data_IF_046699765783
#
_entry.id   IF_046699765783
#
_cell.length_a   1.000
_cell.length_b   1.000
_cell.length_c   1.000
_cell.angle_alpha   90.00
_cell.angle_beta   90.00
_cell.angle_gamma   90.00
#
_symmetry.space_group_name_H-M   'P 1'
#
loop_
_entity.id
_entity.type
_entity.pdbx_description
1 polymer ?
#
# COMPACT_ATOMS: atom_id res chain seq x y z
N UNK A 1 -33.70 -2.12 53.72
CA UNK A 1 -33.33 -1.32 53.22
C UNK A 1 -32.08 -1.30 53.53
N UNK A 2 -30.86 -1.96 53.06
CA UNK A 2 -29.33 -1.21 52.78
C UNK A 2 -28.51 -1.10 51.41
N UNK A 3 -28.63 0.19 51.49
CA UNK A 3 -27.72 0.68 50.06
C UNK A 3 -25.89 0.61 50.30
N UNK A 4 -25.41 0.73 49.64
CA UNK A 4 -23.88 0.66 49.50
C UNK A 4 -23.57 -0.59 48.39
N UNK A 5 -22.89 -0.44 47.40
CA UNK A 5 -22.26 0.62 46.73
C UNK A 5 -21.73 0.23 45.38
N UNK A 6 -22.45 0.94 44.50
CA UNK A 6 -21.70 2.03 43.27
C UNK A 6 -20.32 1.26 43.10
N UNK A 7 -20.01 1.57 41.81
CA UNK A 7 -19.03 1.41 41.09
C UNK A 7 -18.01 0.52 40.27
N UNK A 8 -18.22 0.64 39.22
CA UNK A 8 -17.00 0.01 38.03
C UNK A 8 -17.02 -1.18 37.61
N UNK A 9 -18.24 -2.18 37.24
CA UNK A 9 -17.73 -2.76 36.19
C UNK A 9 -17.14 -2.17 35.32
N UNK A 10 -15.43 -2.40 35.00
CA UNK A 10 -14.42 -2.02 34.12
C UNK A 10 -14.57 -2.50 32.98
N UNK A 11 -14.70 -1.29 32.47
CA UNK A 11 -14.83 -1.59 30.51
C UNK A 11 -13.65 -2.14 30.38
N UNK A 12 -13.66 -3.14 30.25
CA UNK A 12 -12.03 -3.66 29.61
C UNK A 12 -12.29 -4.31 27.59
N UNK A 13 -12.52 -2.90 27.28
CA UNK A 13 -12.62 -2.53 26.18
C UNK A 13 -10.91 -2.90 25.68
N UNK A 14 -10.59 -4.06 25.16
CA UNK A 14 -9.40 -4.80 24.42
C UNK A 14 -9.29 -3.41 23.73
N UNK A 15 -8.28 -2.53 23.83
CA UNK A 15 -7.84 -1.98 22.75
C UNK A 15 -6.93 -3.13 21.75
N UNK A 16 -7.49 -4.10 21.14
CA UNK A 16 -6.99 -4.38 20.07
C UNK A 16 -6.59 -3.24 19.40
N UNK A 17 -5.73 -3.25 18.85
CA UNK A 17 -4.88 -2.39 18.07
C UNK A 17 -5.31 -2.87 16.90
N UNK A 18 -6.20 -2.97 15.95
CA UNK A 18 -6.52 -3.46 14.71
C UNK A 18 -5.30 -2.76 13.87
N UNK A 19 -4.43 -2.81 13.92
CA UNK A 19 -3.03 -2.21 13.43
C UNK A 19 -4.15 -2.41 11.60
N UNK A 20 -4.29 -2.09 11.25
CA UNK A 20 -5.25 -1.87 9.95
C UNK A 20 -4.03 -1.05 9.05
N UNK A 21 -2.62 -2.05 8.79
CA UNK A 21 -1.84 -1.36 8.30
C UNK A 21 -2.01 -2.71 6.82
N UNK A 22 -2.10 -2.35 5.78
CA UNK A 22 -1.97 -3.03 4.30
C UNK A 22 -0.78 -4.40 4.57
N UNK A 23 -1.14 -5.66 4.03
CA UNK A 23 -0.26 -6.64 4.09
C UNK A 23 0.99 -5.40 3.19
N UNK A 24 2.30 -6.03 3.50
CA UNK A 24 3.72 -5.72 2.88
C UNK A 24 4.22 -6.61 2.64
N UNK A 25 5.20 -7.20 1.74
CA UNK A 25 6.58 -7.90 1.49
C UNK A 25 7.63 -7.51 1.05
N UNK A 26 8.71 -7.90 0.70
CA UNK A 26 10.07 -7.41 0.65
C UNK A 26 10.43 -7.67 -0.81
N UNK A 27 10.71 -6.98 -2.17
CA UNK A 27 10.68 -7.36 -3.23
C UNK A 27 12.01 -6.73 -3.70
N UNK A 28 12.44 -7.36 -4.65
CA UNK A 28 13.53 -7.02 -5.49
C UNK A 28 13.05 -6.42 -7.03
N UNK A 29 14.07 -5.01 -7.37
CA UNK A 29 12.90 -4.58 -8.74
C UNK A 29 14.23 -5.14 -9.79
N UNK A 30 13.54 -5.60 -10.75
CA UNK A 30 13.31 -6.17 -11.81
C UNK A 30 13.84 -5.45 -12.94
N UNK A 31 12.68 -4.89 -13.77
CA UNK A 31 12.99 -3.51 -14.03
C UNK A 31 11.68 -2.57 -13.57
N UNK A 32 12.77 -1.12 -14.50
CA UNK A 32 12.09 -0.04 -14.12
C UNK A 32 11.87 1.15 -15.41
N UNK A 33 10.87 1.63 -16.01
CA UNK A 33 10.42 2.45 -17.22
C UNK A 33 10.18 3.48 -16.36
N UNK A 34 10.23 4.71 -16.83
CA UNK A 34 9.17 5.57 -16.46
C UNK A 34 9.19 6.65 -17.83
N UNK A 35 7.49 6.90 -18.49
CA UNK A 35 7.92 8.07 -19.42
C UNK A 35 6.50 8.85 -18.78
N UNK A 36 6.65 10.23 -18.93
CA UNK A 36 5.87 11.26 -18.46
C UNK A 36 4.98 11.56 -17.53
N UNK A 37 5.53 10.93 -16.26
CA UNK A 37 5.37 10.97 -15.05
C UNK A 37 4.70 9.91 -14.84
N UNK A 38 4.14 8.38 -15.86
CA UNK A 38 3.77 7.29 -15.80
C UNK A 38 5.19 6.42 -15.23
N UNK A 39 4.97 5.26 -14.66
CA UNK A 39 6.26 4.24 -13.94
C UNK A 39 5.92 2.73 -14.39
N UNK A 40 6.34 2.31 -15.12
CA UNK A 40 6.11 0.54 -15.32
C UNK A 40 7.09 -0.32 -14.31
N UNK A 41 6.94 -0.68 -13.61
CA UNK A 41 7.75 -1.47 -12.52
C UNK A 41 7.47 -2.83 -12.03
N UNK A 42 8.64 -3.48 -12.97
CA UNK A 42 8.82 -5.51 -12.14
C UNK A 42 9.28 -5.52 -10.86
N UNK A 43 8.56 -6.70 -10.14
CA UNK A 43 8.97 -6.98 -9.00
C UNK A 43 8.78 -7.94 -9.19
N UNK A 44 9.92 -9.18 -7.89
CA UNK A 44 10.09 -10.43 -7.62
C UNK A 44 10.23 -10.03 -6.24
N UNK A 45 9.63 -11.05 -5.91
CA UNK A 45 8.83 -11.76 -4.34
C UNK A 45 10.31 -12.16 -3.93
N UNK A 46 10.79 -11.71 -2.97
CA UNK A 46 11.93 -12.52 -2.34
C UNK A 46 11.56 -13.86 -1.44
N UNK A 47 10.79 -13.25 -0.68
CA UNK A 47 10.17 -14.40 0.70
C UNK A 47 8.66 -14.94 -0.15
N UNK A 48 8.55 -16.13 -0.04
CA UNK A 48 7.56 -17.15 -0.70
C UNK A 48 6.20 -17.09 0.16
N UNK A 49 6.34 -16.14 1.23
CA UNK A 49 5.21 -16.10 1.90
C UNK A 49 4.48 -14.95 1.92
N UNK A 50 4.61 -14.06 0.64
CA UNK A 50 3.59 -13.16 0.22
C UNK A 50 2.20 -13.79 -0.56
N UNK A 51 1.46 -13.06 -0.65
CA UNK A 51 -0.05 -13.44 -0.66
C UNK A 51 -0.31 -13.89 -2.12
N UNK A 52 1.08 -13.30 -3.11
CA UNK A 52 1.10 -13.54 -4.59
C UNK A 52 1.99 -14.75 -4.75
N UNK A 53 1.89 -15.80 -4.07
CA UNK A 53 2.43 -16.61 -4.33
C UNK A 53 2.69 -17.69 -5.45
N UNK A 54 1.43 -17.43 -6.52
CA UNK A 54 1.16 -18.34 -7.45
C UNK A 54 1.95 -16.97 -8.63
N UNK A 55 2.54 -15.87 -8.27
CA UNK A 55 2.84 -14.89 -8.97
C UNK A 55 4.85 -15.19 -9.03
N UNK A 56 5.24 -15.10 -10.02
CA UNK A 56 6.37 -15.12 -9.76
C UNK A 56 7.21 -13.63 -9.97
N UNK A 57 6.20 -12.65 -10.86
CA UNK A 57 6.46 -11.53 -11.13
C UNK A 57 4.97 -11.01 -10.50
N UNK A 58 5.46 -9.40 -10.29
CA UNK A 58 4.69 -8.44 -10.40
C UNK A 58 4.87 -7.56 -10.84
N UNK A 59 3.60 -6.99 -11.82
CA UNK A 59 3.68 -5.80 -13.17
C UNK A 59 3.36 -4.88 -12.38
N UNK A 60 3.94 -3.25 -12.00
CA UNK A 60 3.08 -2.21 -11.62
C UNK A 60 2.80 -1.39 -12.87
N UNK A 61 1.73 -0.77 -13.08
CA UNK A 61 1.22 0.10 -13.97
C UNK A 61 1.15 1.31 -13.03
N UNK A 62 1.79 2.22 -12.94
CA UNK A 62 1.62 3.69 -12.57
C UNK A 62 1.42 4.58 -12.97
N UNK A 63 -0.13 5.18 -13.30
CA UNK A 63 -0.62 6.30 -13.68
C UNK A 63 -1.05 7.06 -12.65
N UNK A 64 -0.82 8.48 -12.41
CA UNK A 64 -1.53 8.94 -11.28
C UNK A 64 -2.67 9.29 -11.73
N UNK A 65 -3.82 9.34 -10.66
CA UNK A 65 -5.14 9.49 -11.30
C UNK A 65 -5.82 9.94 -10.19
N UNK A 66 -6.50 11.00 -10.10
CA UNK A 66 -7.02 11.68 -9.04
C UNK A 66 -8.94 10.86 -9.00
N UNK A 67 -8.67 10.05 -7.57
CA UNK A 67 -9.70 9.58 -7.60
C UNK A 67 -10.51 10.63 -6.88
N UNK A 68 -11.54 11.35 -7.57
CA UNK A 68 -12.91 11.89 -6.56
C UNK A 68 -13.40 10.84 -5.09
N UNK A 69 -12.97 10.72 -4.40
CA UNK A 69 -13.87 10.16 -3.45
C UNK A 69 -14.80 11.11 -2.83
N UNK A 70 -16.29 10.81 -3.09
CA UNK A 70 -16.99 11.80 -2.75
C UNK A 70 -16.95 11.37 -1.23
N UNK A 71 -16.37 11.73 0.06
CA UNK A 71 -16.74 11.83 1.41
C UNK A 71 -18.22 13.32 1.35
N UNK A 72 -19.58 12.40 1.50
CA UNK A 72 -20.52 13.09 2.14
C UNK A 72 -20.53 13.95 3.65
N UNK A 73 -19.40 13.71 4.29
CA UNK A 73 -19.09 14.03 5.46
C UNK A 73 -17.46 15.04 5.18
N UNK A 74 -17.48 16.52 5.35
CA UNK A 74 -16.90 17.38 5.08
C UNK A 74 -14.89 17.07 6.00
N UNK A 75 -15.12 16.26 6.70
CA UNK A 75 -13.94 15.43 7.99
C UNK A 75 -13.61 14.10 7.08
N UNK A 76 -13.94 13.63 6.21
CA UNK A 76 -12.81 12.40 5.66
C UNK A 76 -12.67 12.94 4.25
N UNK A 77 -10.78 13.00 4.66
CA UNK A 77 -9.50 13.34 3.69
C UNK A 77 -9.35 11.76 2.98
N UNK A 78 -9.31 11.92 1.85
CA UNK A 78 -9.01 10.91 0.98
C UNK A 78 -7.60 10.54 1.43
N UNK A 79 -7.68 9.21 1.39
CA UNK A 79 -6.52 8.68 1.60
C UNK A 79 -6.03 7.94 0.48
N UNK A 80 -5.59 8.78 -0.52
CA UNK A 80 -5.41 8.39 -1.92
C UNK A 80 -4.18 9.52 -2.15
N UNK A 81 -3.41 8.94 -2.85
CA UNK A 81 -1.84 9.97 -2.67
C UNK A 81 -2.14 10.97 -3.97
N UNK A 82 -1.07 12.22 -3.17
CA UNK A 82 -1.49 13.40 -4.25
C UNK A 82 -0.34 13.03 -5.68
N UNK A 83 -0.35 14.13 -6.16
CA UNK A 83 0.50 13.80 -7.31
C UNK A 83 2.33 14.08 -7.02
N UNK A 84 2.47 14.92 -6.13
CA UNK A 84 3.96 14.88 -5.58
C UNK A 84 4.24 13.44 -4.83
N UNK A 85 3.51 13.13 -3.90
CA UNK A 85 3.92 11.99 -3.53
C UNK A 85 3.83 10.65 -4.10
N UNK A 86 2.99 10.41 -5.75
CA UNK A 86 2.92 9.53 -6.43
C UNK A 86 4.41 9.76 -7.24
N UNK A 87 5.22 11.15 -7.75
CA UNK A 87 6.44 11.61 -8.20
C UNK A 87 7.59 11.21 -7.12
N UNK A 88 7.13 11.08 -5.98
CA UNK A 88 8.37 10.90 -5.03
C UNK A 88 8.27 9.20 -4.77
N UNK A 89 7.81 8.44 -4.71
CA UNK A 89 7.38 7.15 -4.63
C UNK A 89 8.21 6.23 -5.82
N UNK A 90 7.71 7.09 -7.19
CA UNK A 90 8.80 6.79 -8.41
C UNK A 90 10.24 7.16 -8.32
N UNK A 91 10.67 8.30 -8.20
CA UNK A 91 11.75 8.56 -7.63
C UNK A 91 12.72 7.45 -6.48
N UNK A 92 11.93 7.27 -5.32
CA UNK A 92 12.21 6.39 -4.26
C UNK A 92 12.85 5.01 -5.17
N UNK A 93 11.56 4.56 -5.60
CA UNK A 93 11.82 3.40 -6.48
C UNK A 93 13.09 2.94 -7.36
N UNK A 94 12.79 4.19 -8.43
CA UNK A 94 13.80 4.27 -9.17
C UNK A 94 15.18 4.31 -8.53
N UNK A 95 15.79 4.88 -7.42
CA UNK A 95 16.97 5.34 -6.81
C UNK A 95 16.96 3.64 -6.13
N UNK A 96 16.30 2.88 -5.66
CA UNK A 96 16.56 1.52 -5.28
C UNK A 96 16.93 1.27 -6.29
N UNK A 97 16.33 0.74 -7.32
CA UNK A 97 16.81 -0.13 -8.69
C UNK A 97 18.10 0.16 -9.28
N UNK A 98 18.95 1.74 -9.28
CA UNK A 98 20.15 1.97 -9.35
C UNK A 98 21.07 1.95 -9.08
N UNK A 99 20.39 1.48 -7.03
CA UNK A 99 21.42 1.09 -6.25
C UNK A 99 21.49 -0.51 -6.27
N UNK A 100 20.55 -1.48 -6.85
CA UNK A 100 20.20 -2.71 -6.81
C UNK A 100 19.52 -3.40 -5.14
N UNK A 101 18.96 -2.01 -4.82
CA UNK A 101 18.65 -2.36 -3.34
C UNK A 101 16.75 -2.84 -3.49
N UNK A 102 16.73 -3.87 -2.33
CA UNK A 102 15.39 -4.13 -2.52
C UNK A 102 14.44 -3.36 -1.82
N UNK A 103 13.22 -3.24 -2.26
CA UNK A 103 12.25 -2.57 -1.52
C UNK A 103 11.51 -2.74 -0.99
N UNK A 104 10.46 -2.46 0.08
CA UNK A 104 9.03 -3.17 0.90
C UNK A 104 7.61 -2.51 -0.29
N UNK A 105 7.15 -3.49 -0.45
CA UNK A 105 6.04 -3.08 -1.34
C UNK A 105 4.52 -3.55 -0.65
N UNK A 106 3.45 -2.79 -1.08
CA UNK A 106 1.95 -3.27 -0.24
C UNK A 106 1.10 -2.99 -1.45
N UNK A 107 -0.25 -2.83 -0.65
CA UNK A 107 -1.34 -2.28 -1.82
C UNK A 107 -2.34 -1.95 -1.39
N UNK A 108 -3.21 -0.74 -1.68
CA UNK A 108 -4.57 -1.05 -0.74
C UNK A 108 -5.57 -0.70 -1.68
N UNK A 109 -6.77 -1.55 -1.32
CA UNK A 109 -7.83 -1.45 -2.17
C UNK A 109 -7.65 -3.05 -3.56
N UNK A 110 -8.93 -2.86 -4.38
CA UNK A 110 -8.92 -4.31 -4.98
C UNK A 110 -8.17 -4.09 -6.23
N UNK A 111 -6.98 -3.77 -5.85
CA UNK A 111 -6.42 -3.28 -7.51
C UNK A 111 -5.50 -5.04 -8.37
N UNK A 112 -5.33 -6.16 -7.69
CA UNK A 112 -4.91 -6.94 -8.05
C UNK A 112 -5.58 -7.84 -9.38
N UNK A 113 -5.21 -7.36 -10.34
CA UNK A 113 -5.96 -8.38 -11.46
C UNK A 113 -4.99 -9.75 -11.88
N UNK A 114 -5.18 -10.82 -11.35
CA UNK A 114 -4.30 -11.61 -11.36
C UNK A 114 -4.30 -12.46 -12.94
N UNK A 115 -3.31 -12.47 -13.94
CA UNK A 115 -2.99 -13.18 -14.68
C UNK A 115 -2.69 -14.49 -14.87
N UNK A 116 -2.23 -15.67 -16.06
CA UNK A 116 -1.75 -16.70 -15.43
C UNK A 116 -0.03 -16.48 -15.45
N UNK A 117 0.76 -15.89 -15.90
CA UNK A 117 1.74 -15.21 -15.71
C UNK A 117 2.52 -14.16 -14.68
N UNK A 118 1.86 -13.43 -14.54
CA UNK A 118 2.20 -11.92 -13.83
C UNK A 118 0.66 -11.44 -13.05
N UNK A 119 1.03 -10.75 -11.97
CA UNK A 119 0.05 -10.42 -11.18
C UNK A 119 0.32 -8.78 -11.53
N UNK A 120 -0.85 -8.21 -12.35
CA UNK A 120 -0.48 -7.33 -12.71
C UNK A 120 -1.60 -6.02 -12.20
N UNK A 121 -1.08 -4.87 -11.67
CA UNK A 121 -1.29 -3.76 -11.06
C UNK A 121 -1.43 -2.53 -11.53
N UNK A 122 -2.37 -1.92 -11.65
CA UNK A 122 -3.17 -0.63 -12.21
C UNK A 122 -3.20 0.13 -11.75
N UNK A 123 -2.25 0.85 -10.82
CA UNK A 123 -1.71 1.84 -10.24
C UNK A 123 -2.59 3.58 -10.49
N UNK A 124 -3.27 3.74 -9.54
CA UNK A 124 -3.76 4.67 -9.20
C UNK A 124 -3.24 6.09 -8.80
N UNK A 125 -1.97 5.44 -7.90
CA UNK A 125 -1.03 6.32 -7.30
C UNK A 125 0.14 4.91 -6.35
N UNK A 126 1.38 5.98 -6.27
CA UNK A 126 1.78 5.32 -5.11
C UNK A 126 2.34 6.39 -3.80
N UNK A 127 2.92 5.93 -2.81
CA UNK A 127 2.77 6.94 -1.72
C UNK A 127 4.13 6.08 -1.04
N UNK A 128 4.68 6.60 -0.52
CA UNK A 128 5.56 5.82 0.76
C UNK A 128 5.11 6.17 2.37
N UNK A 129 4.58 4.95 2.98
CA UNK A 129 4.33 5.15 3.66
C UNK A 129 5.80 4.82 4.89
N UNK A 130 5.67 5.18 5.89
CA UNK A 130 6.88 5.03 7.20
C UNK A 130 6.03 4.07 8.31
N UNK A 131 6.36 2.44 8.67
CA UNK A 131 5.43 1.97 9.61
C UNK A 131 6.71 1.54 10.45
N UNK A 132 6.89 1.44 11.75
CA UNK A 132 8.03 1.32 12.46
C UNK A 132 9.59 1.52 11.72
N UNK A 133 9.86 2.63 10.88
CA UNK A 133 10.71 2.96 10.63
C UNK A 133 11.27 2.22 9.28
N UNK A 134 10.13 1.58 8.69
CA UNK A 134 10.22 0.49 7.55
C UNK A 134 9.66 1.65 6.49
N UNK A 135 10.39 2.47 5.33
CA UNK A 135 9.79 3.02 3.79
C UNK A 135 9.28 1.81 3.54
N UNK A 136 8.02 1.65 3.32
CA UNK A 136 6.95 0.48 1.92
C UNK A 136 6.44 1.26 0.88
N UNK A 137 6.16 1.26 -0.08
CA UNK A 137 5.56 2.03 -0.99
C UNK A 137 4.68 1.10 -1.20
N UNK A 138 3.44 1.52 -1.12
CA UNK A 138 2.03 1.50 -1.50
C UNK A 138 1.43 1.69 -2.49
N UNK A 139 0.86 0.85 -3.40
CA UNK A 139 0.01 0.92 -4.59
C UNK A 139 -1.36 1.33 -4.04
N UNK A 140 -2.26 2.58 -4.39
CA UNK A 140 -3.54 2.75 -4.35
C UNK A 140 -4.46 1.65 -5.82
N UNK A 141 -5.48 1.73 -5.22
CA UNK A 141 -6.56 1.15 -6.30
C UNK A 141 -7.96 1.39 -6.17
N UNK A 142 -8.91 1.20 -7.05
CA UNK A 142 -10.18 1.08 -6.63
C UNK A 142 -10.56 0.32 -5.34
N UNK A 143 -11.73 0.82 -4.66
CA UNK A 143 -12.27 -0.25 -3.19
C UNK A 143 -13.17 -0.60 -4.00
N UNK A 144 -13.40 -1.80 -4.48
CA UNK A 144 -14.91 -2.26 -5.22
C UNK A 144 -15.09 -3.67 -4.16
#
# INVERSE_FOLDING_TARGET
MKAITSTFLITLIVTSSAFAGGDYWKYKIMAFDEAKGNATITLQAIDKKDTFSNCNEIEIFSKYEHVPWFSWLPFVHTNHPTPKENHQAIDFIKLHYKNDQNIYFGYMGYGLVPTENACEFKSKGLRIEKINNLEIVTSYHNET
#
